data_IF_042337387094
#
_entry.id   IF_042337387094
#
_cell.length_a   1.000
_cell.length_b   1.000
_cell.length_c   1.000
_cell.angle_alpha   90.00
_cell.angle_beta   90.00
_cell.angle_gamma   90.00
#
_symmetry.space_group_name_H-M   'P 1'
#
loop_
_entity.id
_entity.type
_entity.pdbx_description
1 polymer ?
#
# COMPACT_ATOMS: atom_id res chain seq x y z
N UNK A 1 -5.50 -3.13 6.27
CA UNK A 1 -6.67 -2.37 5.72
C UNK A 1 -7.46 -3.34 5.15
N UNK A 2 -8.66 -3.61 5.52
CA UNK A 2 -9.47 -4.60 4.26
C UNK A 2 -10.73 -4.33 3.88
N UNK A 3 -11.45 -3.55 2.84
CA UNK A 3 -12.33 -2.32 1.82
C UNK A 3 -13.38 -3.89 2.20
N UNK A 4 -14.87 -2.90 2.95
CA UNK A 4 -15.79 -3.54 3.19
C UNK A 4 -16.51 -5.07 2.02
N UNK A 5 -15.48 -4.93 0.95
CA UNK A 5 -16.12 -5.96 -0.28
C UNK A 5 -15.46 -6.97 -0.45
N UNK A 6 -14.12 -6.57 0.39
CA UNK A 6 -13.25 -7.72 0.63
C UNK A 6 -12.41 -8.07 -0.92
N UNK A 7 -12.27 -7.72 -1.66
CA UNK A 7 -11.64 -7.72 -3.03
C UNK A 7 -10.07 -7.98 -3.10
N UNK A 8 -9.67 -7.27 -1.83
CA UNK A 8 -8.46 -7.15 -1.63
C UNK A 8 -7.90 -6.61 -0.10
N UNK A 9 -6.50 -6.75 -0.06
CA UNK A 9 -6.16 -6.27 1.14
C UNK A 9 -4.80 -5.47 1.40
N UNK A 10 -4.97 -4.81 1.82
CA UNK A 10 -3.61 -3.91 2.28
C UNK A 10 -2.85 -4.13 3.37
N UNK A 11 -1.73 -4.52 3.11
CA UNK A 11 -0.44 -5.19 4.54
C UNK A 11 0.36 -4.27 4.77
N UNK A 12 0.74 -4.03 5.85
CA UNK A 12 1.42 -3.68 6.73
C UNK A 12 2.90 -4.39 7.11
N UNK A 13 3.73 -5.11 6.72
CA UNK A 13 5.05 -6.14 7.23
C UNK A 13 5.83 -5.21 8.12
N UNK A 14 6.48 -5.71 8.93
CA UNK A 14 7.54 -5.09 9.62
C UNK A 14 9.00 -5.87 9.29
N UNK A 15 10.07 -5.18 9.53
CA UNK A 15 11.16 -5.59 9.35
C UNK A 15 11.50 -7.45 10.03
N UNK A 16 12.29 -7.58 9.52
CA UNK A 16 12.57 -9.19 10.10
C UNK A 16 13.54 -9.99 9.35
N UNK A 17 13.17 -11.40 9.45
CA UNK A 17 14.25 -12.19 8.92
C UNK A 17 14.43 -12.23 7.26
N UNK A 18 12.84 -12.08 6.54
CA UNK A 18 12.84 -12.25 5.36
C UNK A 18 12.93 -10.76 4.77
N UNK A 19 13.31 -9.48 5.29
CA UNK A 19 13.11 -8.60 4.61
C UNK A 19 13.86 -7.32 5.71
N UNK A 20 14.93 -6.43 5.82
CA UNK A 20 14.96 -5.47 6.64
C UNK A 20 14.32 -4.22 6.50
N UNK A 21 13.26 -4.27 5.65
CA UNK A 21 12.53 -3.13 5.64
C UNK A 21 11.19 -3.33 5.85
N UNK A 22 10.14 -2.06 6.56
CA UNK A 22 8.50 -1.77 6.84
C UNK A 22 8.46 -2.16 5.11
N UNK A 23 7.18 -2.95 4.79
CA UNK A 23 6.90 -3.12 3.13
C UNK A 23 5.11 -2.68 3.21
N UNK A 24 4.72 -1.95 2.20
CA UNK A 24 3.14 -2.34 2.35
C UNK A 24 2.88 -3.44 0.70
N UNK A 25 2.08 -4.03 1.20
CA UNK A 25 1.87 -4.90 0.28
C UNK A 25 0.51 -4.67 -0.10
N UNK A 26 -0.15 -5.06 -1.43
CA UNK A 26 -1.61 -4.87 -2.03
C UNK A 26 -1.62 -6.77 -2.27
N UNK A 27 -2.65 -7.41 -1.86
CA UNK A 27 -2.83 -8.61 -2.27
C UNK A 27 -4.37 -8.66 -2.88
N UNK A 28 -4.55 -9.35 -3.60
CA UNK A 28 -5.97 -9.85 -4.22
C UNK A 28 -6.98 -10.76 -3.19
N UNK A 29 -7.59 -10.59 -2.65
CA UNK A 29 -8.72 -11.41 -2.28
C UNK A 29 -8.59 -13.35 -1.80
N UNK A 30 -8.23 -13.74 -3.56
CA UNK A 30 -7.47 -15.13 -3.42
C UNK A 30 -5.87 -15.21 -2.96
N UNK A 31 -5.23 -14.27 -2.41
CA UNK A 31 -4.10 -14.38 -2.19
C UNK A 31 -3.01 -14.93 -3.63
N UNK A 32 -3.89 -14.90 -4.69
CA UNK A 32 -2.94 -15.50 -5.98
C UNK A 32 -1.72 -13.85 -6.32
N UNK A 33 -2.77 -12.79 -6.27
CA UNK A 33 -1.67 -11.26 -6.96
C UNK A 33 -1.50 -10.91 -5.32
N UNK A 34 -0.15 -10.96 -5.37
CA UNK A 34 0.81 -9.95 -4.50
C UNK A 34 1.58 -8.79 -4.99
N UNK A 35 1.69 -7.79 -4.69
CA UNK A 35 2.19 -6.34 -5.32
C UNK A 35 3.08 -5.83 -4.23
N UNK A 36 4.43 -5.31 -3.63
CA UNK A 36 4.62 -4.51 -3.08
C UNK A 36 4.72 -3.14 -3.61
N UNK A 37 3.76 -2.48 -2.86
CA UNK A 37 3.30 -0.98 -3.15
C UNK A 37 4.51 0.07 -2.38
N UNK A 38 5.72 -0.11 -1.48
CA UNK A 38 6.16 0.37 -1.11
C UNK A 38 6.95 -0.52 -0.21
N UNK A 39 8.46 0.08 0.11
CA UNK A 39 9.52 -0.67 0.49
C UNK A 39 10.19 0.76 1.29
N UNK A 40 10.17 0.68 2.78
CA UNK A 40 10.61 1.78 3.49
C UNK A 40 11.80 1.29 4.58
N UNK A 41 12.94 2.02 4.94
CA UNK A 41 13.85 1.72 5.79
C UNK A 41 13.31 2.21 7.17
N UNK A 42 12.39 3.56 7.08
CA UNK A 42 11.96 3.12 8.84
C UNK A 42 10.42 3.75 8.13
N UNK A 43 9.95 3.25 9.36
CA UNK A 43 8.09 3.82 9.22
C UNK A 43 8.07 5.06 8.63
N UNK A 44 6.71 5.23 7.64
CA UNK A 44 6.50 6.51 7.35
C UNK A 44 5.05 6.66 7.64
N UNK A 45 4.90 6.89 8.51
CA UNK A 45 2.92 7.24 8.94
C UNK A 45 2.43 7.89 8.27
N UNK A 46 2.70 9.03 7.29
CA UNK A 46 1.85 10.05 6.55
C UNK A 46 2.01 9.80 5.32
N UNK A 47 3.08 8.35 4.66
CA UNK A 47 2.52 7.70 3.71
C UNK A 47 1.53 6.63 3.69
N UNK A 48 1.85 5.68 5.04
CA UNK A 48 0.70 4.88 5.08
C UNK A 48 -0.63 5.54 5.36
N UNK A 49 -0.94 6.42 5.66
CA UNK A 49 -2.38 7.11 5.71
C UNK A 49 -2.63 7.73 4.15
N UNK A 50 -1.87 8.20 3.81
CA UNK A 50 -1.84 9.01 2.47
C UNK A 50 -2.17 7.48 1.39
N UNK A 51 -1.69 6.66 1.07
CA UNK A 51 -1.81 5.24 0.74
C UNK A 51 -3.12 4.71 1.10
N UNK A 52 -3.71 4.60 1.98
CA UNK A 52 -5.11 4.32 2.84
C UNK A 52 -6.20 5.00 2.57
N UNK A 53 -6.00 5.87 2.18
CA UNK A 53 -6.95 7.28 1.99
C UNK A 53 -7.19 7.11 0.18
N UNK A 54 -5.85 6.97 -0.13
CA UNK A 54 -6.29 7.05 -1.44
C UNK A 54 -6.51 5.27 -1.95
N UNK A 55 -6.22 4.66 -1.50
CA UNK A 55 -6.82 3.16 -1.89
C UNK A 55 -8.49 3.21 -1.94
N UNK A 56 -8.81 4.08 -0.64
CA UNK A 56 -10.32 3.74 -0.25
C UNK A 56 -10.88 4.51 -1.69
N UNK A 57 -10.56 5.99 -2.53
CA UNK A 57 -11.11 6.60 -2.97
C UNK A 57 -11.16 5.91 -4.74
N UNK A 58 -10.07 5.05 -4.62
CA UNK A 58 -9.55 4.38 -5.90
C UNK A 58 -10.63 3.50 -6.12
N UNK A 59 -11.30 2.51 -5.04
CA UNK A 59 -11.70 1.47 -5.03
C UNK A 59 -13.21 2.00 -4.81
N UNK A 60 -13.90 3.11 -4.75
CA UNK A 60 -14.98 3.99 -5.22
C UNK A 60 -14.97 3.95 -5.80
N UNK A 61 -14.12 4.22 -7.27
CA UNK A 61 -13.88 4.65 -8.17
C UNK A 61 -14.13 3.00 -9.36
N UNK A 62 -14.15 1.99 -8.57
CA UNK A 62 -13.89 1.22 -9.01
C UNK A 62 -12.68 0.61 -9.77
N UNK A 63 -11.77 0.82 -9.52
CA UNK A 63 -10.11 0.35 -10.30
C UNK A 63 -9.96 -1.06 -9.56
N UNK A 64 -9.62 -1.59 -10.98
CA UNK A 64 -9.10 -2.61 -10.80
C UNK A 64 -7.82 -3.23 -9.54
N UNK A 65 -7.75 -3.96 -9.27
CA UNK A 65 -6.19 -4.80 -8.50
C UNK A 65 -5.32 -3.88 -9.15
N UNK A 66 -4.81 -4.25 -10.06
CA UNK A 66 -4.00 -3.63 -11.13
C UNK A 66 -3.50 -2.51 -11.15
N UNK A 67 -5.06 -1.59 -11.73
CA UNK A 67 -4.97 -0.02 -11.67
C UNK A 67 -4.91 0.49 -9.99
N UNK A 68 -5.74 -0.30 -9.14
CA UNK A 68 -4.88 0.26 -7.27
C UNK A 68 -3.33 -0.03 -7.13
N UNK A 69 -2.58 -0.81 -7.84
CA UNK A 69 -1.39 -0.76 -7.46
C UNK A 69 -0.84 -0.18 -8.20
N UNK A 70 -0.60 0.60 -9.41
CA UNK A 70 -0.19 1.40 -10.39
C UNK A 70 -0.30 2.80 -10.16
N UNK A 71 -1.56 3.48 -9.72
CA UNK A 71 -1.60 4.57 -8.85
C UNK A 71 -1.25 4.65 -7.73
N UNK A 72 -1.21 3.54 -6.95
CA UNK A 72 -0.09 3.25 -5.58
C UNK A 72 1.21 3.58 -5.45
N UNK A 73 1.91 2.88 -6.92
CA UNK A 73 3.23 2.54 -6.60
C UNK A 73 3.89 4.05 -7.07
N UNK A 74 3.22 5.04 -7.56
CA UNK A 74 4.06 5.92 -8.02
C UNK A 74 3.51 7.09 -6.70
N UNK A 75 3.41 6.97 -5.44
CA UNK A 75 3.36 8.16 -4.36
C UNK A 75 4.07 7.56 -3.61
N UNK A 76 5.24 8.57 -3.89
CA UNK A 76 6.21 8.67 -2.84
C UNK A 76 6.00 9.78 -1.69
N UNK A 77 6.52 9.49 -0.19
CA UNK A 77 6.01 10.00 0.81
C UNK A 77 7.02 11.59 0.18
N UNK A 78 6.16 12.97 -0.30
CA UNK A 78 7.21 13.82 0.79
C UNK A 78 6.26 14.41 1.51
N UNK A 79 6.76 14.40 2.59
CA UNK A 79 6.42 15.29 3.71
C UNK A 79 7.57 16.13 4.25
N UNK A 80 7.61 17.47 3.48
CA UNK A 80 8.81 18.29 3.79
C UNK A 80 9.52 17.92 4.06
N UNK A 81 10.34 18.44 2.79
CA UNK A 81 11.72 18.79 2.54
C UNK A 81 12.04 19.68 3.51
N UNK A 82 12.87 19.37 5.06
CA UNK A 82 13.79 20.47 5.62
C UNK A 82 14.66 20.06 5.15
N UNK A 83 16.30 21.02 4.74
CA UNK A 83 17.75 20.33 4.88
C UNK A 83 18.11 19.42 6.32
#
# INVERSE_FOLDING_TARGET
YIPPHCRHFIMLTSPGEACGHWMILLQSASGLRMTCLHRMPVLDTFLINSLLLRADVLDKKNYTLAGLATEQAGITAIPGRLP
#
